data_IF_706041434074
#
_entry.id   IF_706041434074
#
_cell.length_a   1.000
_cell.length_b   1.000
_cell.length_c   1.000
_cell.angle_alpha   90.00
_cell.angle_beta   90.00
_cell.angle_gamma   90.00
#
_symmetry.space_group_name_H-M   'P 1'
#
loop_
_entity.id
_entity.type
_entity.pdbx_description
1 polymer ?
#
# COMPACT_ATOMS: atom_id res chain seq x y z
N UNK A 1 0.11 20.52 4.11
CA UNK A 1 -0.15 20.10 6.08
C UNK A 1 0.73 21.02 6.43
N UNK A 2 -0.21 22.16 7.38
CA UNK A 2 1.07 22.99 8.09
C UNK A 2 1.18 22.21 9.11
N UNK A 3 2.57 21.69 9.27
CA UNK A 3 3.63 21.09 10.40
C UNK A 3 3.36 21.63 11.61
N UNK A 4 3.18 21.41 12.66
CA UNK A 4 3.19 21.98 14.18
C UNK A 4 5.04 21.93 14.23
N UNK A 5 5.24 23.40 14.54
CA UNK A 5 6.54 23.04 14.23
C UNK A 5 7.35 22.26 15.89
N UNK A 6 8.17 21.19 14.66
CA UNK A 6 9.21 20.19 15.91
C UNK A 6 10.01 21.19 16.95
N UNK A 7 9.77 20.77 18.05
CA UNK A 7 10.36 21.89 18.81
C UNK A 7 11.54 21.19 19.21
N UNK A 8 12.82 22.19 19.57
CA UNK A 8 14.06 21.76 19.77
C UNK A 8 14.29 20.44 20.35
N UNK A 9 13.55 20.75 21.40
CA UNK A 9 13.74 19.64 22.68
C UNK A 9 13.15 17.93 22.40
N UNK A 10 12.13 17.87 21.05
CA UNK A 10 11.29 16.78 19.96
C UNK A 10 12.64 16.46 18.81
N UNK A 11 13.39 17.08 18.18
CA UNK A 11 15.05 17.17 17.64
C UNK A 11 15.79 16.39 18.18
N UNK A 12 15.89 16.74 19.64
CA UNK A 12 17.45 16.36 20.13
C UNK A 12 16.56 14.81 20.91
N UNK A 13 15.55 14.69 21.19
CA UNK A 13 14.92 13.20 21.59
C UNK A 13 15.17 12.53 20.59
N UNK A 14 14.95 13.06 19.19
CA UNK A 14 14.53 12.14 18.28
C UNK A 14 16.72 11.79 17.47
N UNK A 15 17.36 12.59 17.52
CA UNK A 15 18.65 12.55 17.47
C UNK A 15 19.24 11.14 18.56
N UNK A 16 19.00 11.78 20.31
CA UNK A 16 18.99 10.88 21.16
C UNK A 16 19.00 8.95 20.80
N UNK A 17 17.36 8.96 20.55
CA UNK A 17 16.45 7.79 19.90
C UNK A 17 17.73 7.42 18.96
N UNK A 18 17.53 8.36 17.59
CA UNK A 18 18.63 7.77 16.58
C UNK A 18 19.92 7.03 16.44
N UNK A 19 20.65 7.74 17.74
CA UNK A 19 22.04 7.25 18.22
C UNK A 19 21.72 6.53 18.69
N UNK A 20 20.52 5.72 19.88
CA UNK A 20 20.87 4.83 20.41
C UNK A 20 21.33 4.70 22.00
N UNK A 21 21.03 6.43 22.20
CA UNK A 21 21.98 6.81 23.45
C UNK A 21 20.95 6.19 24.69
N UNK A 22 21.54 5.42 25.75
CA UNK A 22 21.16 4.98 27.08
C UNK A 22 20.71 6.08 27.65
N UNK A 23 20.10 5.73 28.90
CA UNK A 23 19.60 6.97 29.89
C UNK A 23 20.68 7.58 30.26
N UNK A 24 21.93 7.00 30.81
CA UNK A 24 23.01 7.48 31.21
C UNK A 24 24.27 8.28 30.85
N UNK A 25 23.58 8.18 29.55
CA UNK A 25 24.31 8.86 28.15
C UNK A 25 23.79 9.87 27.55
N UNK A 26 22.50 9.90 28.30
CA UNK A 26 21.74 11.37 27.64
C UNK A 26 22.19 12.52 28.42
N UNK A 27 22.14 13.63 27.51
CA UNK A 27 22.56 15.23 27.70
C UNK A 27 21.29 15.61 28.84
N UNK A 28 22.10 16.01 29.77
CA UNK A 28 21.32 16.43 30.79
C UNK A 28 20.04 17.23 31.22
N UNK A 29 19.96 17.85 29.67
CA UNK A 29 18.89 18.89 29.17
C UNK A 29 17.43 17.25 29.10
N UNK A 30 18.01 16.76 28.27
CA UNK A 30 16.73 15.81 28.19
C UNK A 30 16.91 15.33 29.19
N UNK A 31 17.66 14.57 30.10
CA UNK A 31 17.42 13.63 31.23
C UNK A 31 16.30 14.70 32.53
N UNK A 32 16.74 16.12 32.18
CA UNK A 32 16.04 17.15 33.44
C UNK A 32 14.32 16.79 32.69
N UNK A 33 14.07 17.00 31.25
CA UNK A 33 12.37 16.94 30.89
C UNK A 33 11.93 15.58 31.22
N UNK A 34 12.68 14.98 31.04
CA UNK A 34 11.72 13.38 31.08
C UNK A 34 11.77 12.55 32.70
N UNK A 35 12.07 13.08 33.41
CA UNK A 35 12.18 12.31 34.84
C UNK A 35 12.80 11.29 35.58
N UNK A 36 12.15 10.53 34.56
CA UNK A 36 13.18 8.86 34.84
C UNK A 36 13.38 8.01 33.82
N UNK A 37 14.49 7.03 33.88
CA UNK A 37 14.60 6.61 33.43
C UNK A 37 13.71 5.27 32.41
N UNK A 38 12.35 5.19 33.11
CA UNK A 38 11.09 4.37 32.81
C UNK A 38 10.59 5.28 31.89
N UNK A 39 10.51 6.84 31.73
CA UNK A 39 9.90 7.86 30.85
C UNK A 39 10.78 7.52 29.21
N UNK A 40 12.06 7.79 29.72
CA UNK A 40 12.91 7.38 28.59
C UNK A 40 12.68 6.47 27.92
N UNK A 41 12.68 4.98 28.76
CA UNK A 41 12.25 3.89 27.59
C UNK A 41 10.32 4.03 26.64
N UNK A 42 9.73 4.54 27.77
CA UNK A 42 8.38 4.97 27.12
C UNK A 42 8.52 5.74 25.63
N UNK A 43 9.45 6.75 25.69
CA UNK A 43 9.49 7.58 24.99
C UNK A 43 10.00 7.00 23.72
N UNK A 44 11.16 6.47 23.45
CA UNK A 44 12.09 5.30 22.66
C UNK A 44 10.64 4.77 21.63
N UNK A 45 10.23 3.54 22.70
CA UNK A 45 8.72 3.00 21.98
C UNK A 45 8.33 3.68 21.17
N UNK A 46 7.52 4.78 21.80
CA UNK A 46 6.41 5.83 21.17
C UNK A 46 7.05 6.45 20.22
N UNK A 47 8.14 6.42 19.74
CA UNK A 47 8.70 7.35 18.29
C UNK A 47 9.14 6.36 17.81
N UNK A 48 9.42 5.41 18.19
CA UNK A 48 9.48 4.10 16.99
C UNK A 48 8.60 3.93 16.41
N UNK A 49 7.25 3.63 17.82
CA UNK A 49 5.89 3.09 17.34
C UNK A 49 5.61 4.46 16.04
N UNK A 50 5.48 5.69 15.94
CA UNK A 50 4.96 6.41 15.25
C UNK A 50 5.47 6.78 13.99
N UNK A 51 7.40 6.07 14.14
CA UNK A 51 7.99 5.79 12.61
C UNK A 51 7.94 4.89 11.82
N UNK A 52 6.97 3.94 12.46
CA UNK A 52 6.88 2.67 11.89
C UNK A 52 7.89 1.78 11.63
N UNK A 53 8.72 1.49 12.29
CA UNK A 53 9.89 0.90 12.60
C UNK A 53 10.20 -0.37 12.95
N UNK A 54 11.29 -1.32 12.53
CA UNK A 54 10.89 -3.13 13.17
C UNK A 54 11.41 -3.09 14.15
N UNK A 55 10.88 -3.75 15.12
CA UNK A 55 11.63 -3.92 16.11
C UNK A 55 12.65 -4.02 16.53
N UNK A 56 13.42 -5.27 15.65
CA UNK A 56 14.42 -6.08 15.75
C UNK A 56 15.81 -4.98 14.82
N UNK A 57 15.84 -3.48 14.03
CA UNK A 57 16.24 -2.54 13.59
C UNK A 57 16.07 -1.28 14.37
N UNK A 58 15.73 -1.17 15.37
CA UNK A 58 15.34 -0.27 15.88
C UNK A 58 15.67 0.10 18.05
N UNK A 59 15.87 1.29 18.31
CA UNK A 59 16.25 1.24 19.61
C UNK A 59 15.22 0.63 20.87
N UNK A 60 13.99 0.19 20.35
CA UNK A 60 13.00 -0.27 21.16
C UNK A 60 13.25 -1.91 21.68
N UNK A 61 14.08 -2.17 20.74
CA UNK A 61 15.10 -3.77 20.94
C UNK A 61 15.90 -4.08 22.80
N UNK A 62 16.33 -2.77 22.61
CA UNK A 62 16.77 -2.81 24.26
C UNK A 62 16.10 -2.38 25.40
N UNK A 63 14.70 -2.16 24.78
CA UNK A 63 13.98 -1.40 26.43
C UNK A 63 12.51 -2.44 26.43
N UNK A 64 12.21 -2.94 25.63
CA UNK A 64 11.22 -3.74 25.22
C UNK A 64 11.00 -5.23 24.70
N UNK A 65 10.10 -6.22 25.21
CA UNK A 65 9.95 -7.33 24.05
C UNK A 65 9.63 -7.64 22.62
N UNK A 66 9.58 -8.39 21.77
CA UNK A 66 8.88 -7.42 20.46
C UNK A 66 7.59 -7.99 20.41
N UNK A 67 6.70 -8.82 21.20
CA UNK A 67 5.50 -8.80 21.47
C UNK A 67 4.86 -7.95 22.30
N UNK A 68 5.51 -7.32 22.98
CA UNK A 68 4.82 -5.83 24.04
C UNK A 68 4.64 -4.41 22.99
N UNK A 69 6.17 -4.24 22.18
CA UNK A 69 6.33 -3.56 21.10
C UNK A 69 4.71 -3.80 19.81
N UNK A 70 4.76 -5.03 19.37
CA UNK A 70 3.87 -4.77 18.44
C UNK A 70 2.31 -4.79 18.65
N UNK A 71 2.40 -5.22 20.13
CA UNK A 71 0.90 -5.27 20.46
C UNK A 71 0.57 -3.81 20.92
N UNK A 72 1.33 -2.74 21.09
CA UNK A 72 1.27 -0.81 21.63
C UNK A 72 1.36 -0.46 20.20
N UNK A 73 2.20 -1.06 19.25
CA UNK A 73 1.72 -0.74 17.88
C UNK A 73 0.50 -0.79 17.47
N UNK A 74 0.14 -2.07 17.11
CA UNK A 74 -1.18 -2.64 16.65
C UNK A 74 -2.20 -1.25 17.37
N UNK A 75 -1.85 -1.12 18.81
CA UNK A 75 -3.53 -0.51 19.76
C UNK A 75 -3.04 0.98 19.40
N UNK A 76 -2.07 1.44 18.95
CA UNK A 76 -1.56 2.56 18.67
C UNK A 76 -1.89 3.16 17.20
N UNK A 77 -1.72 2.08 16.08
CA UNK A 77 -2.43 2.35 14.51
C UNK A 77 -3.78 2.34 14.44
N UNK A 78 -4.50 1.37 15.14
CA UNK A 78 -6.09 1.65 15.37
C UNK A 78 -6.75 2.64 16.06
N UNK A 79 -6.06 3.39 17.33
CA UNK A 79 -6.40 4.50 17.66
C UNK A 79 -6.42 5.66 16.80
N UNK A 80 -5.52 5.58 15.96
CA UNK A 80 -5.34 6.70 15.54
C UNK A 80 -6.06 6.49 13.54
N UNK A 81 -6.59 5.26 13.54
CA UNK A 81 -7.17 4.79 12.64
C UNK A 81 -6.45 4.47 11.22
N UNK A 82 -4.74 4.72 11.27
CA UNK A 82 -3.92 4.20 10.48
C UNK A 82 -3.44 3.26 9.83
N UNK A 83 -2.76 3.42 8.67
CA UNK A 83 -2.48 2.46 7.66
C UNK A 83 -2.26 1.40 8.31
N UNK A 84 -2.73 -0.21 7.88
CA UNK A 84 -1.75 -1.57 7.99
C UNK A 84 -0.79 -1.25 7.26
N UNK A 85 0.26 -2.04 8.87
CA UNK A 85 1.68 -1.69 8.22
C UNK A 85 2.23 -2.98 7.76
N UNK A 86 2.26 -3.03 6.16
CA UNK A 86 2.30 -4.30 5.44
C UNK A 86 4.05 -4.33 5.03
N UNK A 87 4.54 -3.50 5.30
CA UNK A 87 5.94 -3.88 5.84
C UNK A 87 6.40 -4.42 7.20
N UNK A 88 5.58 -4.71 8.22
CA UNK A 88 5.92 -5.33 9.50
C UNK A 88 5.49 -6.28 9.30
N UNK A 89 4.34 -6.95 8.22
CA UNK A 89 3.48 -7.97 7.95
C UNK A 89 4.24 -9.59 8.32
N UNK A 90 5.26 -9.66 8.57
CA UNK A 90 6.03 -10.84 8.61
C UNK A 90 5.81 -11.03 10.05
N UNK A 91 5.94 -10.11 11.37
CA UNK A 91 5.70 -10.69 12.68
C UNK A 91 4.30 -10.39 12.74
N UNK A 92 3.42 -9.34 12.17
CA UNK A 92 2.34 -9.18 12.52
C UNK A 92 0.95 -10.47 12.44
N UNK A 93 1.30 -10.41 11.13
CA UNK A 93 0.62 -11.32 10.04
C UNK A 93 0.85 -13.04 10.55
N UNK A 94 2.54 -13.40 10.63
CA UNK A 94 2.90 -14.47 10.38
C UNK A 94 2.47 -15.07 12.66
N UNK A 95 3.44 -14.38 13.31
CA UNK A 95 3.80 -14.32 14.76
C UNK A 95 2.37 -14.16 15.63
N UNK A 96 1.50 -12.74 15.28
CA UNK A 96 0.27 -12.37 15.98
C UNK A 96 -0.83 -13.06 15.45
N UNK A 97 -1.13 -13.43 14.52
CA UNK A 97 -1.95 -14.02 13.21
C UNK A 97 -3.05 -13.23 13.28
N UNK A 98 -2.59 -11.50 13.15
CA UNK A 98 -3.53 -10.50 12.90
C UNK A 98 -3.78 -10.33 11.18
N UNK A 99 -4.75 -10.94 10.61
CA UNK A 99 -4.68 -10.26 8.65
C UNK A 99 -5.07 -8.84 8.53
N UNK A 100 -4.52 -7.98 7.40
CA UNK A 100 -5.35 -7.14 7.09
C UNK A 100 -6.58 -7.08 6.99
N UNK A 101 -7.16 -7.88 6.45
CA UNK A 101 -8.66 -7.55 6.51
C UNK A 101 -9.60 -7.68 8.40
N UNK A 102 -9.30 -8.77 8.92
CA UNK A 102 -9.30 -8.41 10.48
C UNK A 102 -8.71 -6.89 11.33
N UNK A 103 -7.94 -6.65 10.56
CA UNK A 103 -7.26 -5.19 10.97
C UNK A 103 -8.80 -3.75 10.70
N UNK A 104 -9.09 -4.22 9.48
CA UNK A 104 -9.84 -2.85 9.17
C UNK A 104 -10.95 -3.02 9.48
N UNK A 105 -11.67 -4.84 9.69
CA UNK A 105 -12.88 -4.69 10.40
C UNK A 105 -13.29 -4.28 11.92
N UNK A 106 -12.23 -4.65 12.64
CA UNK A 106 -11.77 -3.84 13.48
C UNK A 106 -11.71 -2.39 13.51
N UNK A 107 -11.12 -2.13 13.18
CA UNK A 107 -10.93 -0.50 12.75
C UNK A 107 -12.49 0.27 12.59
N UNK A 108 -13.13 -0.47 11.40
CA UNK A 108 -14.50 0.10 11.22
C UNK A 108 -15.26 -0.60 12.43
N UNK A 109 -15.14 -1.06 13.10
CA UNK A 109 -16.41 -1.53 14.17
C UNK A 109 -15.66 -0.63 15.00
N UNK A 110 -14.45 -0.37 15.10
CA UNK A 110 -13.97 1.02 16.42
C UNK A 110 -14.67 2.69 15.98
N UNK A 111 -14.81 2.85 14.80
CA UNK A 111 -15.54 4.00 14.19
C UNK A 111 -16.89 3.68 15.02
N UNK A 112 -17.57 2.34 13.96
CA UNK A 112 -19.26 2.43 14.40
C UNK A 112 -19.33 2.56 16.23
N UNK A 113 -19.16 1.87 16.87
CA UNK A 113 -18.89 1.76 18.36
C UNK A 113 -18.76 3.32 18.93
N UNK A 114 -17.66 3.76 17.92
CA UNK A 114 -17.71 5.57 18.53
C UNK A 114 -18.54 6.74 17.98
N UNK A 115 -19.70 5.81 17.26
CA UNK A 115 -20.47 7.00 16.46
C UNK A 115 -19.58 7.60 15.81
N UNK A 116 -18.61 7.69 14.95
CA UNK A 116 -18.25 8.75 14.45
C UNK A 116 -18.54 8.42 12.78
N UNK A 117 -18.40 9.16 11.75
CA UNK A 117 -18.57 9.05 10.12
C UNK A 117 -17.40 8.54 10.14
N UNK A 118 -17.68 7.55 8.87
CA UNK A 118 -16.54 6.68 7.70
C UNK A 118 -15.85 8.04 7.38
N UNK A 119 -16.59 9.23 7.33
CA UNK A 119 -15.06 10.40 6.39
C UNK A 119 -14.12 10.69 7.54
N UNK A 120 -13.95 10.02 9.34
CA UNK A 120 -13.65 10.27 9.62
C UNK A 120 -11.98 9.39 9.94
N UNK A 121 -12.03 8.29 8.62
CA UNK A 121 -11.05 6.94 8.47
C UNK A 121 -10.11 7.83 7.28
N UNK A 122 -9.09 8.11 7.77
CA UNK A 122 -7.98 8.79 6.22
C UNK A 122 -8.15 7.52 5.60
N UNK A 123 -8.11 8.40 4.04
CA UNK A 123 -8.63 8.16 2.98
C UNK A 123 -7.75 6.85 2.39
N UNK A 124 -6.32 6.52 2.90
CA UNK A 124 -5.71 5.39 2.44
C UNK A 124 -6.27 4.44 3.25
N UNK A 125 -6.19 4.63 4.55
CA UNK A 125 -6.84 3.40 5.45
C UNK A 125 -8.27 2.99 4.55
N UNK A 126 -8.99 4.50 4.15
CA UNK A 126 -10.42 3.62 3.72
C UNK A 126 -10.15 2.85 2.43
N UNK A 127 -9.53 3.11 1.29
CA UNK A 127 -9.24 2.31 0.58
C UNK A 127 -8.87 0.93 0.36
N UNK A 128 -7.83 1.03 1.77
CA UNK A 128 -7.55 -0.53 1.69
C UNK A 128 -8.45 -1.26 2.75
N UNK A 129 -9.16 -0.32 3.21
CA UNK A 129 -10.66 -1.43 3.81
C UNK A 129 -11.36 -1.76 2.77
N UNK A 130 -12.22 -1.00 2.15
CA UNK A 130 -12.78 -1.19 1.30
C UNK A 130 -12.07 -2.42 0.45
N UNK A 131 -10.88 -2.12 -0.34
CA UNK A 131 -10.52 -3.17 -1.02
C UNK A 131 -10.88 -4.57 -0.15
N UNK A 132 -10.63 -4.96 0.98
CA UNK A 132 -10.37 -5.74 1.71
C UNK A 132 -11.71 -6.44 2.14
N UNK A 133 -12.68 -5.88 2.55
CA UNK A 133 -13.85 -5.73 3.31
C UNK A 133 -14.71 -5.55 2.38
N UNK A 134 -14.83 -4.85 1.19
CA UNK A 134 -16.17 -4.37 0.77
C UNK A 134 -17.13 -3.18 1.43
N UNK A 135 -16.39 -2.65 2.67
CA UNK A 135 -17.03 -1.82 3.30
C UNK A 135 -16.63 -0.46 3.15
N UNK A 136 -17.52 0.23 2.02
CA UNK A 136 -17.54 1.73 1.66
C UNK A 136 -17.86 2.66 2.46
N UNK A 137 -18.13 3.72 2.14
CA UNK A 137 -19.28 4.91 2.99
C UNK A 137 -20.57 4.54 2.86
N UNK A 138 -21.54 3.75 1.73
CA UNK A 138 -22.89 3.66 1.93
C UNK A 138 -22.61 2.62 2.43
N UNK A 139 -22.08 1.07 2.71
CA UNK A 139 -22.51 -0.06 3.56
C UNK A 139 -22.41 0.43 5.01
N UNK A 140 -21.38 1.27 5.46
CA UNK A 140 -20.62 1.81 6.34
C UNK A 140 -22.18 2.52 7.19
N UNK A 141 -22.59 3.74 6.49
CA UNK A 141 -23.56 3.88 6.58
C UNK A 141 -25.30 3.26 6.78
N UNK A 142 -25.49 2.23 6.14
CA UNK A 142 -26.76 0.58 5.78
C UNK A 142 -26.06 0.17 7.15
N UNK A 143 -25.20 -0.39 7.61
CA UNK A 143 -24.99 -1.29 8.97
C UNK A 143 -25.06 -0.31 10.01
N UNK A 144 -25.01 0.94 9.86
CA UNK A 144 -25.07 1.98 11.48
C UNK A 144 -26.51 1.80 11.40
N UNK A 145 -26.93 2.27 10.23
CA UNK A 145 -28.70 2.43 10.57
C UNK A 145 -29.24 1.13 10.73
N UNK A 146 -29.16 0.16 10.33
CA UNK A 146 -29.56 -1.47 10.78
C UNK A 146 -29.05 -1.74 12.84
N UNK A 147 -28.10 -0.88 12.92
CA UNK A 147 -27.68 -1.26 14.16
C UNK A 147 -28.50 -0.17 14.70
N UNK A 148 -28.69 1.48 14.62
CA UNK A 148 -29.20 1.82 15.49
C UNK A 148 -31.22 1.54 15.33
N UNK A 149 -31.32 1.13 14.03
CA UNK A 149 -33.05 0.76 14.45
C UNK A 149 -33.46 -0.09 15.47
N UNK A 150 -32.21 -1.19 15.81
CA UNK A 150 -32.33 -1.61 16.79
C UNK A 150 -31.94 -1.12 18.29
N UNK A 151 -32.74 0.40 18.55
CA UNK A 151 -32.52 1.14 19.70
C UNK A 151 -31.63 0.80 21.00
N UNK A 152 -32.43 -0.46 21.59
CA UNK A 152 -32.32 -1.08 22.95
C UNK A 152 -30.99 -1.58 22.64
N UNK A 153 -30.58 -2.49 21.64
CA UNK A 153 -29.53 -3.67 21.55
C UNK A 153 -28.50 -2.42 21.48
N UNK A 154 -28.58 -1.13 20.75
CA UNK A 154 -27.10 -0.54 20.16
C UNK A 154 -26.66 -0.17 21.25
N UNK A 155 -27.78 0.67 21.92
CA UNK A 155 -27.61 1.50 23.29
C UNK A 155 -26.44 0.60 24.19
N UNK A 156 -27.19 -0.63 24.69
CA UNK A 156 -26.60 -1.42 25.70
C UNK A 156 -25.27 -2.48 25.17
N UNK A 157 -25.26 -2.84 23.71
CA UNK A 157 -24.40 -3.47 23.67
C UNK A 157 -24.14 -3.09 21.99
N UNK A 158 -22.86 -2.50 21.83
CA UNK A 158 -22.58 -1.69 20.55
C UNK A 158 -21.94 -3.41 19.61
N UNK A 159 -21.94 -4.19 20.64
CA UNK A 159 -21.17 -5.44 19.29
C UNK A 159 -21.94 -5.94 18.87
N UNK A 160 -23.15 -5.88 18.34
CA UNK A 160 -23.83 -6.10 17.33
C UNK A 160 -23.32 -5.71 15.75
N UNK A 161 -23.19 -4.32 16.34
CA UNK A 161 -21.97 -3.84 14.72
C UNK A 161 -21.12 -5.27 14.37
N UNK A 162 -20.65 -5.95 15.29
CA UNK A 162 -19.60 -7.06 14.51
C UNK A 162 -19.94 -7.92 14.06
N UNK A 163 -21.24 -8.43 14.47
CA UNK A 163 -22.61 -9.71 13.94
C UNK A 163 -23.08 -8.92 12.32
N UNK A 164 -22.44 -7.72 12.11
CA UNK A 164 -22.69 -7.39 10.68
C UNK A 164 -21.81 -7.06 9.47
N UNK A 165 -20.82 -7.05 10.20
CA UNK A 165 -19.41 -7.21 9.82
C UNK A 165 -18.96 -8.38 8.79
N UNK A 166 -18.47 -8.20 7.65
CA UNK A 166 -17.71 -9.24 6.63
C UNK A 166 -17.22 -10.00 7.76
N UNK A 167 -17.35 -11.62 7.87
CA UNK A 167 -16.69 -12.57 8.53
C UNK A 167 -15.39 -13.26 7.47
N UNK A 168 -15.66 -13.07 6.54
CA UNK A 168 -14.59 -13.01 5.33
C UNK A 168 -13.81 -11.63 3.92
N UNK A 169 -12.65 -11.91 3.68
CA UNK A 169 -12.53 -10.96 2.52
C UNK A 169 -12.80 -11.07 2.10
N UNK A 170 -13.29 -10.05 0.63
CA UNK A 170 -14.05 -9.81 -0.47
C UNK A 170 -12.52 -10.10 -1.26
N UNK A 171 -13.23 -10.74 -2.44
CA UNK A 171 -12.40 -10.80 -3.91
C UNK A 171 -11.81 -9.60 -4.20
N UNK A 172 -10.48 -9.79 -4.45
CA UNK A 172 -9.89 -8.39 -5.32
C UNK A 172 -8.63 -8.92 -6.33
N UNK A 173 -8.36 -8.11 -7.02
CA UNK A 173 -7.03 -8.61 -7.98
C UNK A 173 -5.59 -9.11 -7.50
N UNK A 174 -4.80 -10.32 -7.81
CA UNK A 174 -3.38 -10.82 -6.98
C UNK A 174 -2.81 -10.95 -8.14
N UNK A 175 -1.58 -10.06 -8.24
CA UNK A 175 -0.94 -10.39 -9.31
C UNK A 175 0.45 -10.93 -9.59
N UNK A 176 0.41 -11.84 -10.40
CA UNK A 176 1.41 -13.01 -10.15
C UNK A 176 2.35 -13.21 -9.61
N UNK A 177 3.61 -12.12 -9.43
CA UNK A 177 4.40 -11.91 -8.82
C UNK A 177 4.16 -11.66 -7.64
N UNK A 178 2.84 -11.31 -6.69
CA UNK A 178 3.18 -11.35 -5.36
C UNK A 178 3.62 -12.82 -4.56
N UNK A 179 4.01 -12.51 -3.73
CA UNK A 179 4.74 -13.58 -2.45
C UNK A 179 3.34 -13.83 -1.94
N UNK A 180 3.13 -14.82 -1.79
CA UNK A 180 2.59 -16.32 -0.83
C UNK A 180 3.02 -16.38 0.37
N UNK A 181 2.67 -16.12 1.58
CA UNK A 181 3.29 -15.95 2.95
C UNK A 181 2.43 -16.63 3.57
N UNK A 182 3.44 -17.89 4.82
CA UNK A 182 2.14 -18.75 5.47
C UNK A 182 2.29 -17.42 6.72
N UNK A 183 1.17 -18.20 7.50
CA UNK A 183 0.74 -17.84 9.11
C UNK A 183 1.24 -18.92 10.00
N UNK A 184 1.37 -18.49 11.43
CA UNK A 184 1.99 -19.79 12.22
C UNK A 184 0.51 -20.82 12.34
N UNK A 185 0.29 -21.54 12.30
CA UNK A 185 -0.67 -22.83 12.20
C UNK A 185 -0.55 -23.14 13.51
N UNK A 186 -2.06 -23.35 13.71
CA UNK A 186 -2.50 -24.53 14.74
C UNK A 186 -2.43 -25.54 14.96
N UNK A 187 -2.29 -26.53 15.50
CA UNK A 187 -2.39 -28.14 15.43
C UNK A 187 -4.04 -28.74 14.56
N UNK A 188 -4.97 -27.98 15.22
CA UNK A 188 -6.54 -27.95 14.92
C UNK A 188 -6.51 -27.14 13.07
N UNK A 189 -5.87 -26.60 12.76
CA UNK A 189 -5.94 -25.96 11.57
C UNK A 189 -5.10 -26.91 10.53
N UNK A 190 -3.84 -27.25 11.15
CA UNK A 190 -3.26 -28.13 9.92
C UNK A 190 -3.68 -29.41 10.24
N UNK A 191 -4.48 -30.14 10.69
CA UNK A 191 -5.61 -31.52 10.24
C UNK A 191 -6.55 -31.34 9.92
N UNK A 192 -7.19 -29.69 9.61
CA UNK A 192 -8.23 -29.45 8.32
C UNK A 192 -7.90 -29.24 6.88
N UNK A 193 -6.55 -29.29 6.47
CA UNK A 193 -5.70 -28.73 5.36
C UNK A 193 -6.28 -30.18 3.91
N UNK A 194 -6.48 -29.52 3.08
CA UNK A 194 -6.49 -30.88 1.87
C UNK A 194 -5.02 -31.05 1.51
N UNK A 195 -5.32 -32.32 0.59
CA UNK A 195 -3.96 -32.61 -0.01
C UNK A 195 -3.00 -31.71 -0.69
N UNK A 196 -3.92 -30.77 -1.53
CA UNK A 196 -3.48 -29.80 -2.28
C UNK A 196 -3.07 -28.43 -1.46
N UNK A 197 -3.43 -28.11 -0.46
CA UNK A 197 -3.44 -27.48 0.50
C UNK A 197 -1.67 -27.50 0.97
N UNK A 198 -1.73 -28.95 1.32
CA UNK A 198 -0.46 -29.31 2.05
C UNK A 198 0.64 -29.39 1.51
N UNK A 199 0.33 -29.60 0.18
CA UNK A 199 1.53 -29.52 -1.07
C UNK A 199 1.78 -28.36 -1.48
N UNK A 200 1.13 -27.14 -1.48
CA UNK A 200 1.27 -25.76 -1.57
C UNK A 200 1.99 -25.39 -0.30
N UNK A 201 1.75 -25.16 0.91
CA UNK A 201 2.94 -25.51 1.90
C UNK A 201 3.86 -25.72 2.14
N UNK A 202 4.17 -27.03 1.67
CA UNK A 202 5.21 -27.70 1.27
C UNK A 202 6.21 -26.88 0.73
N UNK A 203 5.56 -26.23 -0.47
CA UNK A 203 6.40 -25.72 -1.45
C UNK A 203 6.57 -24.41 -1.45
N UNK A 204 5.89 -23.31 -0.55
CA UNK A 204 6.41 -22.57 0.15
C UNK A 204 7.42 -22.74 0.84
N UNK A 205 7.73 -23.59 1.86
CA UNK A 205 8.63 -24.04 3.45
C UNK A 205 9.70 -24.15 2.18
N UNK A 206 9.61 -25.46 0.99
CA UNK A 206 10.77 -25.78 0.68
C UNK A 206 11.48 -25.46 0.09
N UNK A 207 10.99 -25.05 -1.17
CA UNK A 207 11.51 -24.47 -2.99
C UNK A 207 11.90 -22.92 -2.70
N UNK A 208 11.67 -22.17 -1.33
CA UNK A 208 11.38 -20.95 -1.51
C UNK A 208 10.72 -20.10 -2.58
N UNK A 209 9.93 -20.94 -3.64
CA UNK A 209 9.05 -20.18 -4.20
C UNK A 209 7.22 -19.46 -3.95
N UNK A 210 7.61 -18.55 -3.86
CA UNK A 210 6.36 -18.21 -3.12
C UNK A 210 5.73 -17.43 -3.94
N UNK A 211 5.89 -17.15 -4.94
CA UNK A 211 4.90 -16.30 -6.25
C UNK A 211 3.84 -17.17 -6.55
N UNK A 212 2.83 -15.64 -6.53
CA UNK A 212 1.03 -16.52 -6.55
C UNK A 212 1.05 -17.22 -7.65
N UNK A 213 2.15 -16.99 -8.59
CA UNK A 213 2.14 -17.82 -10.43
C UNK A 213 2.09 -19.22 -10.02
N UNK A 214 2.91 -19.47 -9.04
CA UNK A 214 3.28 -21.69 -9.00
C UNK A 214 2.18 -21.78 -8.35
N UNK A 215 1.56 -21.42 -8.06
CA UNK A 215 -0.15 -21.96 -7.21
C UNK A 215 -1.21 -22.16 -8.05
N UNK A 216 -1.99 -22.69 -7.30
CA UNK A 216 -3.49 -23.23 -7.68
C UNK A 216 -4.33 -21.85 -7.22
N UNK A 217 -4.64 -20.87 -8.27
CA UNK A 217 -5.38 -19.75 -7.31
C UNK A 217 -6.17 -20.08 -6.32
N UNK A 218 -7.28 -21.40 -6.49
CA UNK A 218 -8.53 -21.64 -5.31
C UNK A 218 -7.93 -22.31 -4.15
N UNK A 219 -6.94 -22.94 -4.14
CA UNK A 219 -6.07 -23.46 -2.89
C UNK A 219 -5.73 -21.92 -2.09
N UNK A 220 -4.87 -21.08 -2.98
CA UNK A 220 -4.45 -19.62 -2.26
C UNK A 220 -5.90 -19.04 -1.74
N UNK A 221 -6.79 -18.95 -2.64
CA UNK A 221 -8.09 -18.32 -2.05
C UNK A 221 -8.94 -18.80 -0.73
N UNK A 222 -8.61 -20.16 -0.60
CA UNK A 222 -9.05 -20.72 0.16
C UNK A 222 -8.44 -20.53 1.61
N UNK A 223 -7.20 -20.67 1.31
CA UNK A 223 -6.21 -20.37 2.50
C UNK A 223 -6.26 -19.06 2.76
N UNK A 224 -6.82 -18.16 2.62
CA UNK A 224 -6.11 -16.44 2.51
C UNK A 224 -7.73 -16.23 2.89
N UNK A 225 -8.95 -16.67 2.79
CA UNK A 225 -10.26 -16.36 3.49
C UNK A 225 -10.12 -17.02 4.42
N UNK A 226 -9.39 -17.90 5.01
CA UNK A 226 -9.10 -19.03 6.68
C UNK A 226 -8.34 -18.18 7.16
N UNK A 227 -7.56 -17.21 6.66
CA UNK A 227 -6.59 -16.07 7.31
C UNK A 227 -5.69 -17.10 7.56
N UNK A 228 -4.72 -18.31 6.87
CA UNK A 228 -3.75 -19.11 6.99
C UNK A 228 -2.50 -18.48 6.07
N UNK A 229 -2.89 -17.36 4.65
CA UNK A 229 -1.84 -16.82 4.64
C UNK A 229 -1.47 -15.33 4.50
N UNK A 230 -1.14 -14.61 4.09
CA UNK A 230 -1.11 -13.41 3.61
C UNK A 230 -0.25 -12.89 2.72
N UNK A 231 -0.82 -11.91 1.74
CA UNK A 231 -0.32 -11.32 0.63
C UNK A 231 1.32 -10.65 0.78
N UNK A 232 2.24 -10.99 0.62
CA UNK A 232 3.48 -9.95 0.54
C UNK A 232 3.38 -9.34 -1.19
N UNK A 233 3.80 -7.99 -1.14
CA UNK A 233 3.87 -7.47 -2.35
C UNK A 233 5.39 -6.75 -2.85
N UNK A 234 6.21 -7.84 -3.14
CA UNK A 234 7.92 -7.20 -2.90
C UNK A 234 7.66 -6.33 -4.40
N UNK A 235 9.13 -5.36 -4.08
CA UNK A 235 9.48 -4.16 -4.45
C UNK A 235 10.64 -3.87 -3.73
N UNK A 236 11.98 -4.03 -4.88
CA UNK A 236 12.96 -4.07 -5.01
C UNK A 236 13.66 -2.99 -5.37
N UNK A 237 14.95 -2.47 -5.10
CA UNK A 237 15.43 -0.77 -5.19
C UNK A 237 15.61 -0.98 -7.06
N UNK A 238 15.64 -1.62 -7.77
CA UNK A 238 16.05 -1.38 -9.45
C UNK A 238 14.40 -1.81 -9.96
N UNK A 239 13.12 -2.16 -9.60
CA UNK A 239 12.11 -2.00 -9.52
C UNK A 239 11.91 -0.42 -10.61
N UNK A 240 10.50 -0.49 -11.29
CA UNK A 240 10.07 0.67 -11.90
C UNK A 240 8.50 0.10 -12.11
N UNK A 241 8.03 1.27 -12.14
CA UNK A 241 6.43 1.64 -11.62
C UNK A 241 5.65 2.31 -12.53
N UNK A 242 4.93 2.17 -13.15
CA UNK A 242 3.81 2.82 -13.75
C UNK A 242 2.61 3.38 -12.70
N UNK A 243 2.44 4.67 -12.26
CA UNK A 243 1.48 4.99 -11.71
C UNK A 243 0.25 5.95 -12.26
N UNK A 244 -0.85 5.17 -11.91
CA UNK A 244 -2.27 5.52 -12.45
C UNK A 244 -2.95 6.52 -11.92
N UNK A 245 -3.33 7.48 -12.70
CA UNK A 245 -4.16 8.61 -12.37
C UNK A 245 -5.25 8.06 -11.40
N UNK A 246 -4.92 9.01 -9.96
CA UNK A 246 -5.67 8.90 -8.83
C UNK A 246 -7.37 9.92 -9.53
N UNK A 247 -8.22 9.19 -10.13
CA UNK A 247 -9.41 9.44 -10.36
C UNK A 247 -10.33 9.53 -9.65
N UNK A 248 -10.61 9.98 -8.53
CA UNK A 248 -11.53 10.54 -7.99
C UNK A 248 -11.04 10.36 -5.98
N UNK A 249 -10.15 10.23 -6.14
CA UNK A 249 -9.20 10.68 -4.83
C UNK A 249 -9.50 11.98 -4.29
N UNK A 250 -9.80 11.84 -3.11
CA UNK A 250 -10.12 13.47 -2.71
C UNK A 250 -9.21 13.59 -0.93
N UNK A 251 -8.56 13.66 -1.34
CA UNK A 251 -7.55 13.97 -0.17
C UNK A 251 -8.38 14.45 1.42
N UNK A 252 -8.44 13.91 2.54
CA UNK A 252 -8.81 14.35 4.21
C UNK A 252 -7.61 14.87 4.41
N UNK A 253 -7.63 16.77 4.26
CA UNK A 253 -6.24 17.26 4.69
C UNK A 253 -6.34 17.11 5.99
N UNK A 254 -7.14 17.20 7.07
CA UNK A 254 -7.55 17.28 8.37
C UNK A 254 -7.25 16.02 8.78
N UNK A 255 -6.22 15.76 9.34
CA UNK A 255 -5.86 14.27 10.21
C UNK A 255 -5.07 15.14 11.23
N UNK A 256 -5.39 14.86 12.49
CA UNK A 256 -4.53 15.38 13.64
C UNK A 256 -3.44 14.15 13.88
N UNK A 257 -3.15 13.17 13.43
CA UNK A 257 -2.45 12.12 12.53
C UNK A 257 -1.12 12.01 11.72
N UNK A 258 0.10 12.32 12.01
CA UNK A 258 1.30 12.04 10.94
C UNK A 258 1.02 10.76 10.31
N UNK A 259 0.95 10.01 9.41
CA UNK A 259 1.50 8.93 9.42
C UNK A 259 2.68 8.67 8.23
N UNK A 260 3.77 8.46 8.49
CA UNK A 260 5.17 8.84 7.77
C UNK A 260 4.76 7.72 6.31
N UNK A 261 4.15 6.86 6.16
CA UNK A 261 3.73 6.19 4.97
C UNK A 261 2.70 6.90 4.16
N UNK A 262 2.01 7.53 4.64
CA UNK A 262 1.13 8.69 3.90
C UNK A 262 1.65 9.87 3.42
N UNK A 263 2.76 10.45 3.97
CA UNK A 263 3.40 11.45 3.09
C UNK A 263 4.53 10.99 1.88
N UNK A 264 4.65 9.86 2.31
CA UNK A 264 5.61 8.65 0.89
C UNK A 264 4.52 8.64 -0.06
N UNK A 265 3.46 8.42 0.36
CA UNK A 265 2.33 7.85 -0.99
C UNK A 265 2.38 9.04 -1.71
N UNK A 266 1.80 10.25 -1.16
CA UNK A 266 1.41 11.38 -2.03
C UNK A 266 2.66 11.70 -2.36
N UNK A 267 3.64 11.56 -2.25
CA UNK A 267 5.33 11.71 -2.92
C UNK A 267 5.60 10.83 -3.89
N UNK A 268 4.87 9.56 -3.88
CA UNK A 268 5.30 8.97 -5.02
C UNK A 268 4.50 9.26 -6.25
N UNK A 269 3.01 9.61 -6.07
CA UNK A 269 2.15 10.04 -7.05
C UNK A 269 2.74 11.26 -7.73
N UNK A 270 3.63 12.11 -7.14
CA UNK A 270 3.79 13.36 -7.77
C UNK A 270 5.44 12.86 -8.49
N UNK A 271 6.04 12.18 -8.15
CA UNK A 271 7.69 11.97 -8.30
C UNK A 271 7.95 11.30 -9.07
N UNK A 272 6.59 9.69 -9.03
CA UNK A 272 7.21 8.63 -10.26
C UNK A 272 7.08 8.78 -11.40
N UNK A 273 7.84 8.08 -12.36
CA UNK A 273 8.38 8.06 -13.48
C UNK A 273 8.34 6.99 -13.79
N UNK A 274 7.55 5.94 -15.04
CA UNK A 274 7.58 4.46 -15.17
C UNK A 274 9.38 4.75 -15.78
N UNK A 275 9.97 5.01 -16.35
CA UNK A 275 12.09 5.34 -16.69
C UNK A 275 13.03 5.36 -15.28
N UNK A 276 12.01 5.76 -13.71
CA UNK A 276 13.04 5.76 -12.66
C UNK A 276 12.45 4.39 -11.50
N UNK A 277 13.91 4.64 -11.32
CA UNK A 277 13.60 2.81 -10.23
C UNK A 277 13.25 3.50 -8.92
N UNK A 278 12.98 2.77 -8.31
CA UNK A 278 12.47 2.87 -6.30
C UNK A 278 13.76 3.56 -5.88
N UNK A 279 15.21 3.34 -6.18
CA UNK A 279 16.44 3.26 -5.53
C UNK A 279 16.49 5.30 -6.00
N UNK A 280 15.98 5.36 -7.26
CA UNK A 280 16.13 6.61 -8.17
C UNK A 280 15.28 8.35 -7.24
N UNK A 281 14.02 7.30 -6.89
CA UNK A 281 13.24 7.72 -6.72
C UNK A 281 13.52 8.35 -5.23
N UNK A 282 14.10 7.43 -4.13
CA UNK A 282 14.21 7.43 -2.94
C UNK A 282 15.38 8.80 -2.89
N UNK A 283 16.38 8.84 -3.38
CA UNK A 283 17.40 9.51 -3.59
C UNK A 283 16.82 10.80 -3.99
N UNK A 284 15.71 11.03 -5.05
CA UNK A 284 15.27 12.28 -5.30
C UNK A 284 14.26 12.65 -3.99
N UNK A 285 13.82 11.76 -3.54
CA UNK A 285 13.01 12.41 -2.41
C UNK A 285 13.28 12.62 -0.95
N UNK A 286 14.71 12.35 -0.87
CA UNK A 286 15.59 12.10 0.90
C UNK A 286 14.67 11.13 0.75
N UNK A 287 14.31 10.09 0.66
CA UNK A 287 13.64 9.54 1.61
C UNK A 287 13.99 7.96 2.13
N UNK A 288 14.23 7.62 3.10
CA UNK A 288 14.56 6.01 3.28
C UNK A 288 14.01 5.17 2.70
N UNK A 289 14.86 4.66 1.70
CA UNK A 289 14.84 3.16 0.68
C UNK A 289 13.67 2.23 0.84
N UNK A 290 13.60 1.60 2.14
CA UNK A 290 13.39 0.69 2.63
C UNK A 290 11.44 1.34 2.89
N UNK A 291 11.22 3.11 3.36
CA UNK A 291 10.14 3.37 3.78
C UNK A 291 9.17 3.74 1.87
N UNK A 292 10.04 4.06 1.05
CA UNK A 292 9.99 4.00 -0.14
C UNK A 292 9.35 3.05 -0.98
N UNK A 293 9.85 1.99 -0.29
CA UNK A 293 9.90 0.32 -0.76
C UNK A 293 8.13 -0.29 -0.32
N UNK A 294 8.28 0.02 1.02
CA UNK A 294 6.55 -0.33 1.72
C UNK A 294 5.94 0.95 1.15
N UNK A 295 5.80 1.88 0.92
CA UNK A 295 4.90 3.29 0.17
C UNK A 295 4.64 2.45 -1.36
N UNK A 296 5.70 2.29 -2.29
CA UNK A 296 5.49 1.82 -3.63
C UNK A 296 4.66 0.14 -3.63
N UNK A 297 5.34 -0.96 -2.49
CA UNK A 297 4.41 -1.67 -2.01
C UNK A 297 2.52 -2.15 -2.16
N UNK A 298 2.25 -0.63 -1.12
CA UNK A 298 1.15 0.09 -0.37
C UNK A 298 0.22 0.50 -2.15
N UNK A 299 1.27 1.10 -2.87
CA UNK A 299 0.16 1.72 -4.11
C UNK A 299 0.38 0.77 -4.87
N UNK A 300 0.63 -0.34 -5.45
CA UNK A 300 0.54 -1.49 -5.59
C UNK A 300 -0.69 -2.54 -5.50
N UNK A 301 -0.62 -3.06 -4.67
CA UNK A 301 -1.58 -3.46 -3.72
C UNK A 301 -3.05 -2.99 -3.86
N UNK A 302 -3.09 -1.35 -3.90
CA UNK A 302 -4.59 -0.76 -4.13
C UNK A 302 -4.36 -0.65 -5.48
N UNK A 303 -3.70 -0.88 -6.67
CA UNK A 303 -3.93 -1.19 -7.93
C UNK A 303 -3.65 0.10 -8.61
N UNK A 304 -2.58 1.46 -8.03
CA UNK A 304 -2.93 2.47 -8.40
C UNK A 304 -1.50 2.61 -8.68
N UNK A 305 -0.18 2.19 -9.08
CA UNK A 305 0.29 1.56 -9.67
C UNK A 305 0.81 0.07 -9.73
N UNK A 306 1.51 0.09 -10.83
CA UNK A 306 1.75 -1.23 -11.76
C UNK A 306 3.31 -1.51 -11.97
N UNK A 307 4.00 -2.63 -11.50
CA UNK A 307 5.33 -3.19 -11.50
C UNK A 307 5.53 -3.17 -13.38
N UNK A 308 6.54 -2.50 -14.02
CA UNK A 308 7.19 -2.26 -15.05
C UNK A 308 7.42 -3.39 -15.04
N UNK A 309 7.21 -4.45 -16.01
CA UNK A 309 8.04 -5.65 -16.59
C UNK A 309 8.62 -5.62 -17.34
N UNK A 310 10.34 -5.51 -17.68
CA UNK A 310 10.99 -5.62 -18.76
C UNK A 310 10.31 -6.72 -19.39
N UNK A 311 10.21 -7.34 -20.64
CA UNK A 311 9.85 -8.26 -21.35
C UNK A 311 11.30 -9.29 -21.14
N UNK A 312 12.35 -8.62 -21.76
CA UNK A 312 13.78 -9.21 -22.26
C UNK A 312 14.15 -9.42 -20.65
N UNK A 313 13.96 -9.15 -19.75
CA UNK A 313 14.20 -9.99 -18.35
C UNK A 313 13.98 -11.00 -18.13
N UNK A 314 12.71 -10.97 -18.42
CA UNK A 314 11.69 -12.64 -18.27
C UNK A 314 12.62 -13.33 -19.35
N UNK A 315 13.31 -13.27 -20.06
CA UNK A 315 13.78 -13.87 -21.46
C UNK A 315 14.87 -14.70 -21.29
N UNK A 316 15.74 -13.65 -20.21
CA UNK A 316 17.15 -13.99 -19.48
C UNK A 316 17.37 -14.74 -18.43
N UNK A 317 15.86 -14.98 -17.58
CA UNK A 317 16.43 -16.09 -16.56
C UNK A 317 15.86 -17.80 -17.00
N UNK A 318 17.52 -18.05 -17.65
CA UNK A 318 17.25 -19.30 -17.84
C UNK A 318 17.65 -20.04 -17.23
N UNK A 319 16.97 -20.14 -15.60
CA UNK A 319 16.79 -20.94 -14.76
C UNK A 319 15.36 -21.65 -14.56
N UNK A 320 14.85 -21.31 -15.60
CA UNK A 320 13.47 -22.40 -16.00
C UNK A 320 13.39 -23.18 -16.93
N UNK A 321 13.29 -24.79 -16.47
CA UNK A 321 13.48 -25.94 -17.51
C UNK A 321 12.13 -25.78 -18.24
N UNK A 322 12.42 -25.92 -19.44
CA UNK A 322 11.25 -25.60 -20.58
C UNK A 322 11.30 -24.27 -21.52
N UNK A 323 12.60 -23.72 -21.56
CA UNK A 323 12.43 -22.63 -22.94
C UNK A 323 12.76 -23.52 -24.32
N UNK A 324 11.75 -23.44 -25.01
CA UNK A 324 12.16 -24.05 -26.83
C UNK A 324 12.66 -23.29 -27.59
N UNK A 325 13.90 -23.31 -27.42
CA UNK A 325 15.25 -22.39 -28.23
C UNK A 325 16.33 -23.66 -28.71
N UNK A 326 16.27 -24.69 -28.45
CA UNK A 326 17.20 -25.55 -28.74
C UNK A 326 16.72 -27.01 -29.32
N UNK A 327 15.83 -26.57 -30.36
CA UNK A 327 15.59 -28.03 -31.41
C UNK A 327 15.55 -27.86 -32.91
N UNK A 328 16.13 -26.92 -33.38
CA UNK A 328 15.92 -26.38 -34.97
C UNK A 328 17.56 -26.77 -35.65
N UNK A 329 17.26 -27.94 -36.18
CA UNK A 329 18.44 -28.14 -36.97
C UNK A 329 17.92 -28.33 -38.33
N UNK A 330 18.04 -27.66 -39.26
CA UNK A 330 18.25 -27.92 -40.77
C UNK A 330 17.41 -28.44 -41.65
N UNK A 331 16.09 -28.39 -42.22
CA UNK A 331 16.73 -28.20 -44.03
C UNK A 331 15.29 -27.59 -44.56
N UNK A 332 15.82 -26.74 -45.54
CA UNK A 332 15.29 -26.51 -47.36
C UNK A 332 13.87 -26.12 -47.13
N UNK A 333 13.88 -25.12 -48.18
CA UNK A 333 13.11 -25.13 -49.37
C UNK A 333 11.61 -24.53 -49.39
N UNK A 334 10.71 -23.59 -50.00
CA UNK A 334 11.13 -22.42 -50.44
C UNK A 334 9.67 -21.45 -50.93
N UNK A 335 9.76 -20.34 -51.46
CA UNK A 335 8.75 -19.50 -51.98
C UNK A 335 7.46 -18.80 -51.80
N UNK A 336 7.71 -17.86 -51.41
CA UNK A 336 7.41 -16.36 -52.34
C UNK A 336 6.14 -16.33 -51.87
N UNK A 337 5.24 -15.29 -51.56
CA UNK A 337 4.69 -13.60 -52.34
C UNK A 337 3.20 -14.11 -52.37
N UNK A 338 2.57 -12.97 -52.10
CA UNK A 338 1.70 -12.08 -52.83
C UNK A 338 0.24 -11.84 -51.74
N UNK A 339 0.29 -10.42 -51.27
CA UNK A 339 -0.15 -9.21 -52.24
C UNK A 339 -1.59 -8.62 -52.01
N UNK A 340 -1.05 -7.42 -51.57
CA UNK A 340 -1.83 -6.03 -51.34
C UNK A 340 -3.17 -5.90 -51.49
N UNK A 341 -4.02 -5.22 -51.07
CA UNK A 341 -5.15 -4.26 -51.11
C UNK A 341 -7.08 -4.49 -51.29
N UNK A 342 -7.65 -4.07 -50.42
CA UNK A 342 -8.53 -2.87 -50.99
C UNK A 342 -8.98 -1.78 -49.92
N UNK A 343 -8.75 -0.40 -50.15
CA UNK A 343 -9.52 0.89 -49.59
C UNK A 343 -11.01 0.75 -49.99
N UNK A 344 -11.91 0.98 -49.11
CA UNK A 344 -13.36 1.66 -49.70
C UNK A 344 -13.66 2.86 -48.54
N UNK A 345 -13.59 4.07 -49.20
CA UNK A 345 -14.42 5.44 -48.33
C UNK A 345 -15.75 5.61 -49.16
N UNK A 346 -16.74 6.06 -48.43
CA UNK A 346 -17.90 6.86 -48.90
C UNK A 346 -18.30 7.82 -48.02
N UNK A 347 -18.24 8.86 -48.31
CA UNK A 347 -18.37 10.58 -47.22
C UNK A 347 -19.20 10.78 -48.14
N UNK A 348 -20.41 11.11 -47.20
CA UNK A 348 -20.94 12.20 -47.45
C UNK A 348 -21.39 12.99 -46.85
N UNK A 349 -21.48 14.21 -47.89
CA UNK A 349 -21.21 15.94 -47.47
C UNK A 349 -22.30 17.01 -47.62
N UNK A 350 -21.81 17.55 -46.31
CA UNK A 350 -22.27 18.53 -46.71
C UNK A 350 -23.72 19.21 -46.47
N UNK A 351 -24.44 19.76 -45.21
CA UNK A 351 -24.09 21.19 -45.15
C UNK A 351 -25.29 21.93 -44.52
N UNK A 352 -24.76 22.87 -43.48
CA UNK A 352 -25.98 23.29 -42.50
C UNK A 352 -25.18 24.90 -41.56
N UNK A 353 -25.17 25.86 -42.31
CA UNK A 353 -24.21 27.46 -41.27
C UNK A 353 -24.26 27.48 -39.85
N UNK A 354 -23.01 27.61 -39.18
CA UNK A 354 -22.74 28.81 -39.04
C UNK A 354 -21.92 28.95 -38.05
N UNK A 355 -21.20 30.32 -37.54
CA UNK A 355 -20.35 30.49 -36.58
C UNK A 355 -18.90 30.03 -36.02
N UNK A 356 -18.33 30.44 -37.50
CA UNK A 356 -16.61 30.94 -36.61
C UNK A 356 -15.53 30.48 -36.26
N UNK A 357 -14.38 30.69 -36.88
CA UNK A 357 -12.97 29.77 -36.82
C UNK A 357 -12.13 30.31 -35.67
N UNK A 358 -12.65 30.13 -34.50
CA UNK A 358 -11.16 30.39 -33.61
C UNK A 358 -10.56 28.93 -33.52
N UNK A 359 -9.18 29.61 -33.80
CA UNK A 359 -7.51 28.73 -33.87
C UNK A 359 -7.92 28.17 -32.35
N UNK A 360 -7.62 26.40 -32.62
CA UNK A 360 -7.27 25.81 -31.06
C UNK A 360 -5.97 25.87 -30.87
N UNK A 361 -5.00 27.51 -30.29
CA UNK A 361 -4.05 27.08 -29.17
C UNK A 361 -4.21 26.32 -28.65
N UNK A 362 -3.45 25.71 -28.29
CA UNK A 362 -3.03 24.51 -27.01
C UNK A 362 -2.47 25.64 -26.20
N UNK A 363 -2.67 25.76 -25.12
CA UNK A 363 -2.18 26.58 -23.82
C UNK A 363 -1.09 25.67 -22.98
N UNK A 364 -0.18 25.56 -22.88
CA UNK A 364 0.79 24.64 -21.95
C UNK A 364 1.18 25.65 -20.39
N UNK A 365 0.72 25.55 -19.69
CA UNK A 365 1.24 26.00 -18.47
C UNK A 365 2.21 24.76 -17.52
N UNK A 366 3.04 25.22 -16.93
CA UNK A 366 3.74 24.25 -16.40
C UNK A 366 3.66 25.02 -14.17
N UNK A 367 3.28 23.90 -13.95
CA UNK A 367 2.95 24.28 -12.20
C UNK A 367 4.29 23.37 -11.58
N UNK A 368 5.00 24.20 -10.67
CA UNK A 368 6.18 23.73 -9.94
C UNK A 368 5.79 23.91 -8.56
N UNK A 369 4.87 22.99 -8.11
CA UNK A 369 4.43 22.97 -6.32
C UNK A 369 3.52 21.51 -6.22
N UNK A 370 4.39 20.58 -5.16
CA UNK A 370 4.17 19.20 -5.64
C UNK A 370 2.48 19.13 -4.38
N UNK A 371 2.23 20.53 -3.78
CA UNK A 371 0.59 20.15 -3.35
C UNK A 371 -0.40 20.14 -4.58
N UNK A 372 0.10 20.93 -4.98
CA UNK A 372 -0.93 21.55 -6.31
C UNK A 372 -0.84 20.23 -7.39
N UNK A 373 0.22 19.87 -7.93
CA UNK A 373 0.61 18.66 -8.83
C UNK A 373 -0.08 17.62 -7.91
N UNK A 374 0.07 17.40 -6.60
CA UNK A 374 -0.83 15.80 -6.27
C UNK A 374 -2.48 16.33 -6.51
N UNK A 375 -3.08 17.79 -5.91
CA UNK A 375 -4.47 17.83 -6.03
C UNK A 375 -4.98 17.75 -7.90
N UNK A 376 -4.27 17.84 -8.39
CA UNK A 376 -4.57 18.00 -9.89
C UNK A 376 -4.52 16.44 -10.35
N UNK A 377 -3.96 15.74 -10.02
CA UNK A 377 -3.38 14.54 -10.47
C UNK A 377 -4.66 13.44 -9.74
N UNK A 378 -5.06 14.32 -8.36
CA UNK A 378 -6.57 13.55 -8.03
C UNK A 378 -7.38 13.31 -8.47
N UNK A 379 -7.62 14.01 -10.33
CA UNK A 379 -8.50 14.50 -10.85
C UNK A 379 -9.57 15.71 -10.39
N UNK A 380 -9.48 16.65 -9.72
CA UNK A 380 -9.67 17.79 -9.22
C UNK A 380 -10.13 19.18 -10.72
N UNK A 381 -9.87 18.53 -11.63
CA UNK A 381 -9.45 19.18 -12.82
C UNK A 381 -11.31 19.04 -13.75
N UNK A 382 -12.11 19.84 -14.44
CA UNK A 382 -12.79 20.00 -14.80
C UNK A 382 -12.78 18.86 -16.26
N UNK A 383 -13.56 18.37 -16.51
CA UNK A 383 -13.38 16.96 -18.37
C UNK A 383 -13.04 18.57 -19.24
N UNK A 384 -12.00 18.35 -19.65
CA UNK A 384 -11.56 18.26 -20.97
C UNK A 384 -10.21 19.08 -20.94
N UNK A 385 -9.16 19.25 -19.74
CA UNK A 385 -7.87 19.39 -19.21
C UNK A 385 -7.02 18.43 -19.41
N UNK A 386 -6.15 17.90 -20.41
CA UNK A 386 -5.15 16.52 -20.52
C UNK A 386 -4.12 17.25 -19.89
N UNK A 387 -3.87 16.61 -18.54
CA UNK A 387 -2.33 16.70 -17.96
C UNK A 387 -1.48 15.84 -19.15
N UNK A 388 -0.54 16.12 -19.85
CA UNK A 388 -0.25 15.09 -20.72
C UNK A 388 1.55 15.01 -20.34
N UNK A 389 2.41 15.52 -19.72
CA UNK A 389 3.43 14.93 -19.69
C UNK A 389 3.98 15.91 -18.24
N UNK A 390 5.13 15.37 -17.40
CA UNK A 390 5.58 15.75 -16.20
C UNK A 390 7.16 15.89 -16.60
N UNK A 391 7.67 17.04 -16.86
CA UNK A 391 8.52 17.39 -17.55
C UNK A 391 9.63 17.91 -15.65
N UNK A 392 10.44 17.42 -15.66
CA UNK A 392 11.35 18.03 -14.13
C UNK A 392 12.37 18.65 -14.70
N UNK A 393 12.35 20.18 -14.41
CA UNK A 393 13.24 21.50 -14.43
C UNK A 393 14.28 21.45 -13.28
N UNK A 394 15.45 20.43 -13.89
CA UNK A 394 16.50 20.43 -13.02
C UNK A 394 16.94 21.84 -12.92
N UNK A 395 16.77 22.66 -11.76
CA UNK A 395 17.59 23.60 -11.71
C UNK A 395 19.28 23.05 -11.02
N UNK A 396 20.10 23.56 -11.61
CA UNK A 396 21.27 22.95 -11.01
C UNK A 396 21.58 24.68 -10.27
N UNK A 397 22.65 24.59 -9.14
CA UNK A 397 23.15 25.76 -8.58
C UNK A 397 23.78 25.06 -8.20
#
# INVERSE_FOLDING_TARGET
MQRAPVTVEEQLLQKAIKEECTWENLPKRIQATLSSKEEWHRRIIEICIKKRLQWNGCFARKVCKESEYYEEMMRYLRKNLALFPYHLAEYICRVMRVSPFRYYCDMIFEVMRNEQPYDSIPNFSAADALRLTGIGRNEFIDIMNKCRSKKIMWKLNKSIAKELLPTQPVDFPIEPWWGVCLVNFTLEEFKKLSEEEMAMIDKVCKEEANSFILFDPDVVKGLYSRGLIYFDVPVYPDDRFKVSMLEGFVSNREQSYEDPIEELLYAVFVVSNENASVAELATTLQADLSQLQAAASFVCRLGWATKVIDPASILQDTKIPGSPKSAVSDEDTSIASHGFDNMLIDNDNNQGDAYGPHSSYTRVAFIVDANITSYLMMGSVSPGIYLSHFLKLKFIY
#
